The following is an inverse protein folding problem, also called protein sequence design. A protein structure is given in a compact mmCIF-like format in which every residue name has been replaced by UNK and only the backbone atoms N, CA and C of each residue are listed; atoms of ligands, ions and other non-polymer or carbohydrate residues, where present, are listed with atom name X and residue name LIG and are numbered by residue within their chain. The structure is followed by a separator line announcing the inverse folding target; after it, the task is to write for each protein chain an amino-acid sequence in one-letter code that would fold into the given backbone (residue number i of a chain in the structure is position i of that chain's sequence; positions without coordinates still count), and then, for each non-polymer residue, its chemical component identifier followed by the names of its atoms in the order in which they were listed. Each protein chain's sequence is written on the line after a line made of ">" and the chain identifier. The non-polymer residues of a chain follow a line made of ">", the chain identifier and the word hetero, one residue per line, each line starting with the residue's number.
data_IF_163413588360
#
_entry.id   IF_163413588360
#
_cell.length_a   1.000
_cell.length_b   1.000
_cell.length_c   1.000
_cell.angle_alpha   90.00
_cell.angle_beta   90.00
_cell.angle_gamma   90.00
#
_symmetry.space_group_name_H-M   'P 1'
#
loop_
_entity.id
_entity.type
_entity.pdbx_description
1 polymer ?
#
# COMPACT_ATOMS: atom_id res chain seq x y z
N UNK A 1 -20.08 -34.06 11.90
CA UNK A 1 -20.08 -33.78 12.75
C UNK A 1 -19.95 -32.57 13.63
N UNK A 2 -20.51 -31.56 12.89
CA UNK A 2 -19.79 -29.73 13.29
C UNK A 2 -20.55 -29.82 15.05
N UNK A 3 -19.99 -29.49 15.94
CA UNK A 3 -20.54 -28.75 17.34
C UNK A 3 -20.99 -27.15 16.61
N UNK A 4 -21.69 -26.59 16.94
CA UNK A 4 -21.74 -25.30 16.92
C UNK A 4 -21.19 -24.82 18.23
N UNK A 5 -20.96 -23.55 18.35
CA UNK A 5 -20.28 -22.82 19.21
C UNK A 5 -21.33 -21.31 19.41
N UNK A 6 -22.10 -21.92 21.35
CA UNK A 6 -23.40 -21.13 21.42
C UNK A 6 -22.73 -21.23 22.99
N UNK A 7 -21.95 -20.35 23.37
CA UNK A 7 -22.22 -19.40 24.58
C UNK A 7 -21.00 -18.81 24.53
N UNK A 8 -21.57 -17.24 25.15
CA UNK A 8 -20.48 -16.32 25.29
C UNK A 8 -19.38 -16.76 26.56
N UNK A 9 -19.85 -17.60 27.21
CA UNK A 9 -18.83 -18.04 28.29
C UNK A 9 -16.70 -18.22 27.67
N UNK A 10 -17.22 -18.69 26.36
CA UNK A 10 -15.36 -18.91 25.93
C UNK A 10 -14.59 -17.93 25.36
N UNK A 11 -15.48 -16.65 26.04
CA UNK A 11 -14.66 -15.36 25.20
C UNK A 11 -13.72 -14.85 26.46
N UNK A 12 -14.31 -15.05 27.70
CA UNK A 12 -13.72 -14.62 29.03
C UNK A 12 -12.02 -15.03 29.23
N UNK A 13 -11.43 -15.78 28.75
CA UNK A 13 -9.95 -16.13 28.25
C UNK A 13 -9.60 -15.40 28.03
N UNK A 14 -9.53 -14.89 26.58
CA UNK A 14 -8.41 -14.13 25.75
C UNK A 14 -8.03 -12.97 26.54
N UNK A 15 -7.11 -13.10 27.18
CA UNK A 15 -5.90 -12.08 27.54
C UNK A 15 -5.61 -11.40 26.66
N UNK A 16 -5.92 -9.56 26.63
CA UNK A 16 -5.84 -8.61 25.39
C UNK A 16 -4.44 -8.67 24.83
N UNK A 17 -4.35 -9.35 24.00
CA UNK A 17 -2.87 -9.17 23.40
C UNK A 17 -2.27 -7.84 23.76
N UNK A 18 -0.87 -7.76 24.42
CA UNK A 18 -0.22 -6.17 24.01
C UNK A 18 0.60 -6.68 23.05
N UNK A 19 0.26 -5.63 21.91
CA UNK A 19 0.74 -5.90 20.72
C UNK A 19 2.04 -4.94 20.45
N UNK A 20 2.66 -4.50 22.08
CA UNK A 20 3.67 -4.10 22.15
C UNK A 20 5.06 -4.65 22.62
N UNK A 21 4.82 -6.31 22.92
CA UNK A 21 5.58 -6.82 24.19
C UNK A 21 5.92 -8.39 23.33
N UNK A 22 5.30 -8.66 22.24
CA UNK A 22 4.60 -9.90 21.89
C UNK A 22 5.51 -10.08 20.05
N UNK A 23 5.76 -8.54 19.81
CA UNK A 23 5.80 -8.28 18.36
C UNK A 23 5.22 -8.93 17.44
N UNK A 24 5.41 -8.83 16.05
CA UNK A 24 4.71 -9.40 14.58
C UNK A 24 3.93 -10.93 14.62
N UNK A 25 2.91 -11.32 15.00
CA UNK A 25 2.71 -12.95 14.61
C UNK A 25 2.66 -13.32 13.30
N UNK A 26 2.94 -12.93 12.99
CA UNK A 26 3.03 -12.91 11.06
C UNK A 26 4.17 -12.53 10.31
N UNK A 27 5.05 -12.58 11.10
CA UNK A 27 6.51 -12.61 10.77
C UNK A 27 7.72 -12.25 11.80
N UNK A 28 8.43 -13.55 11.97
CA UNK A 28 9.94 -13.10 12.59
C UNK A 28 10.81 -12.83 12.73
N UNK A 29 10.46 -11.71 11.80
CA UNK A 29 11.71 -10.78 10.68
C UNK A 29 11.07 -8.91 10.93
N UNK A 30 9.59 -8.92 11.00
CA UNK A 30 9.31 -7.65 10.96
C UNK A 30 9.03 -6.96 12.33
N UNK A 31 9.82 -5.83 12.71
CA UNK A 31 9.75 -5.64 14.01
C UNK A 31 8.66 -4.42 14.15
N UNK A 32 7.63 -4.45 15.39
CA UNK A 32 6.88 -3.72 15.45
C UNK A 32 7.35 -2.19 15.72
N UNK A 33 6.85 -1.29 15.10
CA UNK A 33 7.26 0.08 14.95
C UNK A 33 5.86 0.86 15.18
N UNK A 34 6.26 1.87 16.53
CA UNK A 34 5.44 3.00 16.90
C UNK A 34 5.52 4.06 15.98
N UNK A 35 4.08 5.01 16.31
CA UNK A 35 3.96 5.72 14.99
C UNK A 35 2.26 6.16 14.65
N UNK A 36 1.68 6.93 14.35
CA UNK A 36 0.13 6.73 13.78
C UNK A 36 0.21 7.15 12.13
N UNK A 37 -1.11 7.11 12.26
CA UNK A 37 -1.66 7.68 10.29
C UNK A 37 -1.46 9.15 10.05
N UNK A 38 -0.91 9.71 9.41
CA UNK A 38 -0.55 10.68 8.99
C UNK A 38 -1.53 10.90 7.26
N UNK A 39 -2.13 11.69 7.06
CA UNK A 39 -3.07 11.74 5.79
C UNK A 39 -1.91 12.53 5.18
N UNK A 40 -1.43 12.13 3.89
CA UNK A 40 -0.05 13.20 3.23
C UNK A 40 -0.73 13.82 2.23
N UNK A 41 -2.03 13.28 0.85
CA UNK A 41 -2.73 13.91 0.22
C UNK A 41 -3.93 13.69 0.25
N UNK A 42 -4.88 14.60 -0.17
CA UNK A 42 -6.58 14.36 -0.44
C UNK A 42 -7.03 15.17 -1.52
N UNK A 43 -7.96 14.25 -2.05
CA UNK A 43 -8.74 15.30 -3.21
C UNK A 43 -10.04 16.39 -3.00
N UNK A 44 -9.78 17.65 -3.38
CA UNK A 44 -11.38 18.36 -3.01
C UNK A 44 -11.92 18.21 -4.50
N UNK A 45 -12.83 17.95 -4.63
CA UNK A 45 -14.11 18.04 -5.74
C UNK A 45 -14.37 19.12 -5.95
N UNK A 46 -13.55 20.35 -6.65
CA UNK A 46 -14.81 21.73 -7.00
C UNK A 46 -15.90 21.09 -7.72
N UNK A 47 -17.08 21.00 -7.89
CA UNK A 47 -18.30 21.17 -7.74
C UNK A 47 -18.71 22.70 -8.03
N UNK A 48 -18.74 23.62 -8.98
CA UNK A 48 -18.85 24.57 -9.66
C UNK A 48 -18.15 25.04 -10.53
N UNK A 49 -18.62 25.15 -12.08
CA UNK A 49 -17.65 25.98 -12.96
C UNK A 49 -16.59 25.19 -13.50
N UNK A 50 -16.79 23.62 -14.06
CA UNK A 50 -15.67 23.50 -15.07
C UNK A 50 -14.02 23.30 -14.25
N UNK A 51 -13.71 23.47 -13.67
CA UNK A 51 -12.57 23.46 -12.90
C UNK A 51 -11.91 21.69 -12.62
N UNK A 52 -11.17 21.33 -12.56
CA UNK A 52 -10.52 19.89 -12.59
C UNK A 52 -10.40 20.19 -10.97
N UNK A 53 -10.96 18.97 -10.06
CA UNK A 53 -10.81 19.04 -8.87
C UNK A 53 -9.13 19.28 -8.27
N UNK A 54 -8.67 19.83 -7.25
CA UNK A 54 -7.43 20.24 -6.59
C UNK A 54 -7.04 18.78 -5.77
N UNK A 55 -5.34 18.27 -5.80
CA UNK A 55 -4.94 17.68 -5.04
C UNK A 55 -4.79 18.74 -3.68
N UNK A 56 -4.60 18.36 -2.38
CA UNK A 56 -4.45 19.40 -1.16
C UNK A 56 -2.82 18.27 -0.47
N UNK A 57 -2.62 18.78 0.00
CA UNK A 57 -1.14 18.18 0.47
C UNK A 57 -1.28 18.40 2.00
N UNK A 58 -0.84 17.67 3.02
CA UNK A 58 -0.53 18.01 4.27
C UNK A 58 -0.02 18.57 5.22
N UNK A 59 0.35 20.03 5.61
CA UNK A 59 2.12 20.79 5.44
C UNK A 59 2.29 20.03 6.94
N UNK A 60 1.52 19.36 7.44
CA UNK A 60 2.26 18.13 9.01
C UNK A 60 3.07 17.14 7.93
N UNK A 61 2.50 16.10 7.23
CA UNK A 61 3.07 15.36 6.47
C UNK A 61 4.22 15.87 6.04
N UNK A 62 4.38 17.30 5.27
CA UNK A 62 5.47 17.68 4.68
C UNK A 62 6.58 17.82 5.43
N UNK A 63 6.24 18.49 6.45
CA UNK A 63 7.58 18.83 7.34
C UNK A 63 8.52 17.42 7.56
N UNK A 64 7.43 16.44 8.13
CA UNK A 64 7.84 15.40 8.26
C UNK A 64 8.94 14.91 6.96
N UNK A 65 8.31 14.95 5.97
CA UNK A 65 9.02 14.96 4.82
C UNK A 65 10.41 15.69 4.80
N UNK A 66 10.32 17.18 5.01
CA UNK A 66 11.45 17.69 4.62
C UNK A 66 12.52 17.90 5.61
N UNK A 67 12.22 16.93 6.80
CA UNK A 67 13.19 16.90 7.69
C UNK A 67 14.05 15.55 8.01
N UNK A 68 13.64 14.81 6.69
CA UNK A 68 14.67 13.68 6.03
C UNK A 68 15.77 14.31 5.48
N UNK A 69 16.56 14.06 6.18
CA UNK A 69 18.17 14.18 5.80
C UNK A 69 18.84 12.89 5.00
N UNK A 70 18.61 11.47 5.42
CA UNK A 70 19.10 10.18 5.50
C UNK A 70 18.10 10.16 3.52
N UNK A 71 19.31 9.10 2.73
CA UNK A 71 18.21 8.29 1.78
C UNK A 71 17.00 7.67 1.79
N UNK A 72 16.05 8.10 1.09
CA UNK A 72 14.49 8.25 1.21
C UNK A 72 14.27 6.83 0.56
N UNK A 73 13.44 6.10 1.14
CA UNK A 73 12.94 4.27 0.27
C UNK A 73 11.46 4.78 0.38
N UNK A 74 10.55 4.81 -0.55
CA UNK A 74 9.52 5.05 -0.44
C UNK A 74 8.51 3.53 -0.66
N UNK A 75 7.49 2.92 -0.03
CA UNK A 75 6.89 2.18 -0.76
C UNK A 75 5.55 1.98 -1.03
N UNK A 76 5.28 2.59 -2.07
CA UNK A 76 3.46 2.42 -2.08
C UNK A 76 2.86 1.04 -2.28
N UNK A 77 1.75 0.83 -1.34
CA UNK A 77 0.74 -0.25 -1.56
C UNK A 77 -0.39 0.58 -2.41
N UNK A 78 -0.76 -0.11 -3.20
CA UNK A 78 -1.48 0.21 -4.72
C UNK A 78 -2.61 -1.03 -5.56
N UNK A 79 -3.95 -0.72 -5.57
CA UNK A 79 -4.55 -2.12 -5.68
C UNK A 79 -6.35 -1.65 -5.39
N UNK A 80 -7.25 -2.38 -6.30
CA UNK A 80 -8.34 -2.50 -6.12
C UNK A 80 -8.58 -2.15 -4.59
N UNK A 81 -10.05 -1.43 -4.39
CA UNK A 81 -10.63 -0.83 -3.29
C UNK A 81 -11.17 -2.35 -2.38
N UNK A 82 -11.18 -2.33 -1.20
CA UNK A 82 -11.87 -3.37 -0.12
C UNK A 82 -10.62 -4.62 -0.67
N UNK A 83 -9.93 -4.82 -0.70
CA UNK A 83 -8.44 -5.87 -1.00
C UNK A 83 -7.72 -5.87 -0.28
N UNK A 84 -7.48 -5.46 1.10
CA UNK A 84 -6.46 -5.68 2.22
C UNK A 84 -4.61 -5.03 1.64
N UNK A 85 -5.05 -3.84 1.34
CA UNK A 85 -3.62 -3.00 1.13
C UNK A 85 -4.01 -2.03 2.28
N UNK A 86 -4.56 -1.75 3.33
CA UNK A 86 -4.41 -1.30 4.40
C UNK A 86 -3.64 -2.02 5.36
N UNK A 87 -4.30 -3.74 5.50
CA UNK A 87 -3.55 -4.23 6.24
C UNK A 87 -2.07 -4.75 5.91
N UNK A 88 -1.48 -4.47 4.59
CA UNK A 88 -0.75 -5.11 4.72
C UNK A 88 0.32 -4.32 4.78
N UNK A 89 -0.09 -3.25 4.24
CA UNK A 89 0.73 -1.43 4.90
C UNK A 89 0.82 -1.68 6.66
N UNK A 90 -0.25 -2.06 7.30
CA UNK A 90 0.04 -2.54 8.87
C UNK A 90 0.96 -3.47 9.24
N UNK A 91 1.16 -4.59 8.11
CA UNK A 91 2.44 -5.98 8.61
C UNK A 91 3.34 -5.35 8.39
N UNK A 92 3.54 -4.47 7.34
CA UNK A 92 4.90 -3.85 7.26
C UNK A 92 5.27 -3.04 8.16
N UNK A 93 4.93 -2.67 8.60
CA UNK A 93 5.21 -1.94 10.64
C UNK A 93 5.07 -2.90 11.57
N UNK A 94 4.82 -4.36 11.50
CA UNK A 94 4.56 -5.34 12.28
C UNK A 94 3.46 -5.15 13.57
N UNK A 95 2.43 -4.69 13.19
CA UNK A 95 1.02 -3.74 13.52
C UNK A 95 -0.03 -4.98 12.62
N UNK A 96 -1.34 -4.51 13.52
CA UNK A 96 -2.88 -4.90 13.06
C UNK A 96 -3.70 -4.18 13.23
N UNK A 97 -3.30 -2.90 14.00
CA UNK A 97 -4.23 -1.93 14.49
C UNK A 97 -4.70 -0.87 14.08
N UNK A 98 -3.64 -0.41 12.79
CA UNK A 98 -3.35 1.76 12.83
C UNK A 98 -3.99 1.36 11.57
N UNK A 99 -4.05 1.21 10.37
CA UNK A 99 -5.24 1.22 9.54
C UNK A 99 -6.25 0.94 9.69
N UNK A 100 -7.02 2.19 9.84
CA UNK A 100 -8.64 1.87 9.66
C UNK A 100 -9.27 0.62 8.98
N UNK A 101 -9.45 -0.59 9.72
CA UNK A 101 -9.83 -1.68 7.86
C UNK A 101 -11.43 -1.92 8.89
N UNK A 102 -12.17 -0.86 9.00
CA UNK A 102 -13.45 -0.39 9.38
C UNK A 102 -14.37 -1.32 7.92
N UNK A 103 -15.45 -1.87 8.68
CA UNK A 103 -16.78 -2.72 7.94
C UNK A 103 -17.56 -1.89 6.90
N UNK A 104 -17.35 -0.54 7.23
CA UNK A 104 -18.26 0.33 6.40
C UNK A 104 -18.25 -0.28 5.28
N UNK A 105 -19.30 0.61 4.49
CA UNK A 105 -19.37 0.37 2.89
C UNK A 105 -18.82 1.36 2.03
N UNK A 106 -18.28 2.32 2.83
CA UNK A 106 -17.21 3.18 2.39
C UNK A 106 -15.71 3.71 1.93
N UNK A 107 -15.45 3.82 0.78
CA UNK A 107 -14.62 4.07 0.82
C UNK A 107 -13.58 4.10 2.13
N UNK A 108 -12.64 3.84 3.19
CA UNK A 108 -12.19 3.84 4.67
C UNK A 108 -10.52 4.49 3.97
N UNK A 109 -9.92 4.56 3.08
CA UNK A 109 -8.63 5.27 2.51
C UNK A 109 -9.41 6.75 1.48
N UNK A 110 -9.25 7.71 1.96
CA UNK A 110 -9.64 8.43 0.70
C UNK A 110 -8.12 9.61 0.60
N UNK A 111 -7.55 9.62 -0.45
CA UNK A 111 -6.58 10.04 -0.86
C UNK A 111 -4.77 8.99 -0.82
N UNK A 112 -3.86 9.59 0.01
CA UNK A 112 -2.28 8.84 0.38
C UNK A 112 -2.26 9.04 1.96
N UNK A 113 -2.03 8.02 2.58
CA UNK A 113 -1.47 8.22 4.06
C UNK A 113 -0.50 7.48 3.96
N UNK A 114 0.41 8.20 4.98
CA UNK A 114 1.53 7.87 4.80
C UNK A 114 2.10 7.20 6.29
N UNK A 115 2.63 6.72 7.21
CA UNK A 115 3.28 5.88 8.29
C UNK A 115 4.34 6.76 9.17
N UNK A 116 3.98 7.85 9.82
CA UNK A 116 4.83 8.57 10.97
C UNK A 116 5.67 7.80 12.23
N UNK A 117 6.69 8.17 13.01
CA UNK A 117 7.80 8.57 12.21
C UNK A 117 7.76 7.42 10.86
N UNK A 118 8.93 8.01 9.82
CA UNK A 118 9.09 7.15 8.43
C UNK A 118 10.26 6.05 9.72
N UNK A 119 10.33 4.76 9.58
CA UNK A 119 11.57 4.04 10.14
C UNK A 119 12.44 3.72 9.49
N UNK A 120 13.68 3.76 10.12
CA UNK A 120 15.55 3.65 10.00
C UNK A 120 15.34 2.10 9.16
N UNK A 121 16.30 2.25 7.90
CA UNK A 121 16.31 0.84 7.84
C UNK A 121 17.77 0.75 7.19
N UNK A 122 19.14 0.35 8.36
CA UNK A 122 20.59 0.31 7.93
C UNK A 122 20.68 -0.80 6.87
N UNK A 123 21.55 -0.72 6.16
CA UNK A 123 21.99 -2.21 5.15
C UNK A 123 23.51 -1.66 5.28
N UNK A 124 24.29 -2.88 5.35
CA UNK A 124 25.95 -3.01 5.24
C UNK A 124 25.86 -3.45 3.85
N UNK A 125 26.60 -2.40 3.32
CA UNK A 125 27.03 -2.41 1.91
C UNK A 125 28.61 -3.42 1.53
N UNK A 126 28.30 -3.95 0.54
CA UNK A 126 29.50 -4.96 -0.07
C UNK A 126 31.03 -4.67 0.65
N UNK A 127 31.59 -2.65 0.75
CA UNK A 127 32.72 -2.61 1.19
C UNK A 127 32.75 -2.44 2.28
N UNK A 128 31.83 -3.15 3.64
CA UNK A 128 32.02 -2.62 4.81
C UNK A 128 31.51 -1.50 5.23
N UNK A 129 30.74 -0.12 4.65
CA UNK A 129 29.80 0.65 4.86
C UNK A 129 28.56 0.49 5.01
N UNK A 130 27.75 1.28 6.19
CA UNK A 130 26.48 1.09 6.70
C UNK A 130 25.86 2.51 6.18
N UNK A 131 24.95 2.18 5.18
CA UNK A 131 24.28 2.60 5.04
C UNK A 131 22.60 2.74 5.92
N UNK A 132 22.22 4.01 5.83
CA UNK A 132 21.10 4.41 7.11
C UNK A 132 20.13 4.84 5.83
N UNK A 133 18.77 4.41 5.95
CA UNK A 133 18.12 4.72 5.07
C UNK A 133 16.34 4.76 5.68
N UNK A 134 16.02 6.19 5.37
CA UNK A 134 14.61 6.70 6.08
C UNK A 134 13.61 5.69 5.04
N UNK A 135 12.59 4.48 5.40
CA UNK A 135 11.32 3.82 4.49
C UNK A 135 10.25 4.99 5.01
N UNK A 136 9.31 4.65 3.83
CA UNK A 136 8.08 5.75 4.39
C UNK A 136 7.17 4.52 3.49
N UNK A 137 5.91 4.17 4.61
CA UNK A 137 4.96 3.04 3.51
C UNK A 137 3.84 4.20 3.26
N UNK A 138 3.63 4.12 1.79
CA UNK A 138 1.64 5.08 1.53
C UNK A 138 0.92 3.79 1.42
N UNK A 139 -0.25 4.26 2.26
CA UNK A 139 -1.20 3.21 1.79
C UNK A 139 -2.14 4.41 1.07
N UNK A 140 -2.50 3.30 -0.23
CA UNK A 140 -3.32 4.31 -1.43
C UNK A 140 -4.65 4.33 -1.13
N UNK A 141 -5.79 5.00 -1.34
CA UNK A 141 -7.12 4.97 -1.48
C UNK A 141 -7.30 3.80 -2.86
N UNK A 142 -8.19 3.07 -2.58
CA UNK A 142 -8.48 1.90 -3.29
C UNK A 142 -8.98 2.86 -4.74
N UNK A 143 -8.63 1.87 -5.74
CA UNK A 143 -8.62 2.03 -7.19
C UNK A 143 -9.98 1.15 -7.45
N UNK A 144 -10.74 1.27 -8.99
CA UNK A 144 -12.14 0.78 -8.91
C UNK A 144 -12.97 0.80 -8.07
N UNK A 145 -13.19 1.47 -7.31
CA UNK A 145 -14.31 2.12 -6.10
C UNK A 145 -15.62 2.57 -6.90
N UNK A 146 -16.60 2.12 -7.24
CA UNK A 146 -17.64 2.49 -8.49
C UNK A 146 -18.26 3.42 -8.08
N UNK A 147 -17.90 4.92 -6.96
CA UNK A 147 -18.24 5.80 -6.01
C UNK A 147 -16.96 6.77 -6.68
N UNK A 148 -16.04 6.67 -6.79
CA UNK A 148 -15.13 7.02 -6.94
C UNK A 148 -14.60 7.51 -8.55
N UNK A 149 -14.52 9.08 -8.46
CA UNK A 149 -13.89 9.40 -10.02
C UNK A 149 -12.83 8.60 -10.39
N UNK A 150 -12.88 8.40 -12.06
CA UNK A 150 -11.88 7.40 -12.64
C UNK A 150 -10.80 8.10 -12.73
N UNK A 151 -10.96 9.67 -13.23
CA UNK A 151 -9.44 10.56 -13.32
C UNK A 151 -8.79 10.53 -12.07
N UNK A 152 -9.24 10.68 -10.52
CA UNK A 152 -8.73 11.01 -9.37
C UNK A 152 -7.91 9.73 -9.07
N UNK A 153 -8.83 8.28 -9.61
CA UNK A 153 -7.96 7.24 -9.07
C UNK A 153 -6.85 6.78 -10.08
N UNK A 154 -6.86 7.18 -11.18
CA UNK A 154 -5.63 7.15 -12.05
C UNK A 154 -5.03 8.11 -11.55
N UNK A 155 -4.65 9.42 -11.17
CA UNK A 155 -4.10 10.66 -10.98
C UNK A 155 -3.18 9.94 -9.57
N UNK A 156 -3.99 9.53 -8.73
CA UNK A 156 -3.57 8.82 -7.66
C UNK A 156 -2.33 7.65 -7.64
N UNK A 157 -3.09 6.76 -8.69
CA UNK A 157 -2.09 5.28 -8.72
C UNK A 157 -0.72 6.07 -9.48
N UNK A 158 -0.79 6.66 -10.63
CA UNK A 158 0.45 7.40 -11.48
C UNK A 158 1.24 7.82 -10.39
N UNK A 159 0.85 8.91 -9.43
CA UNK A 159 1.82 9.80 -8.40
C UNK A 159 2.42 8.61 -7.51
N UNK A 160 1.81 7.70 -7.19
CA UNK A 160 1.94 6.68 -6.40
C UNK A 160 2.92 5.66 -6.94
N UNK A 161 3.14 5.87 -8.32
CA UNK A 161 4.08 4.84 -9.15
C UNK A 161 5.46 6.02 -9.21
N UNK A 162 5.22 6.98 -9.40
CA UNK A 162 6.58 8.11 -9.72
C UNK A 162 7.10 8.79 -8.64
N UNK A 163 6.24 8.32 -7.56
CA UNK A 163 7.27 8.75 -6.13
C UNK A 163 8.07 7.44 -5.69
N UNK A 164 7.63 6.22 -5.69
CA UNK A 164 7.82 5.03 -5.23
C UNK A 164 9.43 4.69 -5.66
N UNK A 165 10.02 4.01 -4.74
CA UNK A 165 10.95 3.45 -4.84
C UNK A 165 10.98 1.62 -4.69
N UNK A 166 9.64 1.24 -4.55
CA UNK A 166 8.82 0.11 -4.66
C UNK A 166 7.43 0.08 -4.44
N UNK A 167 6.94 0.04 -5.77
CA UNK A 167 5.55 -0.25 -5.70
C UNK A 167 5.10 -1.59 -5.94
N UNK A 168 4.13 -1.93 -4.85
CA UNK A 168 3.16 -3.13 -4.47
C UNK A 168 2.11 -2.51 -5.29
N UNK A 169 1.88 -3.47 -6.30
CA UNK A 169 0.15 -3.74 -7.12
C UNK A 169 -0.13 -5.04 -6.53
N UNK A 170 -1.11 -4.52 -5.30
CA UNK A 170 -1.79 -5.48 -4.92
C UNK A 170 -2.98 -5.87 -5.69
N UNK A 171 -3.27 -7.26 -6.00
CA UNK A 171 -3.83 -8.08 -7.08
C UNK A 171 -4.89 -9.09 -6.20
N UNK A 172 -6.23 -9.37 -6.51
CA UNK A 172 -6.97 -10.13 -5.66
C UNK A 172 -6.92 -11.32 -6.87
N UNK A 173 -7.06 -12.48 -6.24
CA UNK A 173 -6.98 -14.17 -7.16
C UNK A 173 -6.40 -14.03 -8.79
N UNK A 174 -6.98 -13.84 -9.44
CA UNK A 174 -6.48 -13.65 -11.23
C UNK A 174 -6.10 -12.00 -11.60
N UNK A 175 -4.93 -12.28 -12.15
CA UNK A 175 -4.74 -11.02 -13.07
C UNK A 175 -5.82 -10.98 -14.04
N UNK A 176 -6.66 -9.93 -14.27
CA UNK A 176 -7.48 -9.93 -15.20
C UNK A 176 -6.98 -8.81 -16.65
N UNK A 177 -7.71 -8.73 -17.51
CA UNK A 177 -7.54 -7.71 -18.53
C UNK A 177 -7.33 -6.03 -17.80
N UNK A 178 -8.23 -5.96 -16.81
CA UNK A 178 -7.90 -4.46 -16.11
C UNK A 178 -6.26 -4.58 -15.37
N UNK A 179 -6.09 -5.46 -15.04
CA UNK A 179 -4.68 -5.29 -14.24
C UNK A 179 -4.00 -5.01 -15.13
N UNK A 180 -3.59 -5.55 -16.69
CA UNK A 180 -2.89 -6.04 -17.70
C UNK A 180 -2.67 -4.37 -18.37
N UNK A 181 -4.13 -4.06 -18.56
CA UNK A 181 -4.25 -2.69 -18.90
C UNK A 181 -2.96 -1.55 -18.08
N UNK A 182 -3.75 -1.93 -16.71
CA UNK A 182 -2.58 -0.87 -15.46
C UNK A 182 -1.40 -1.30 -15.44
N UNK A 183 -0.82 -2.17 -15.84
CA UNK A 183 0.47 -2.69 -15.93
C UNK A 183 1.01 -2.24 -17.02
N UNK A 184 0.64 -2.11 -18.06
CA UNK A 184 1.29 -1.35 -19.53
C UNK A 184 0.60 -0.05 -18.89
N UNK A 185 0.33 0.53 -18.38
CA UNK A 185 0.00 2.25 -18.01
C UNK A 185 1.33 2.16 -17.24
N UNK A 186 1.80 1.45 -16.38
CA UNK A 186 3.37 1.76 -15.67
C UNK A 186 4.43 1.52 -16.83
N UNK A 187 4.03 0.74 -17.75
CA UNK A 187 4.85 0.47 -18.48
C UNK A 187 5.40 1.82 -19.23
N UNK A 188 3.92 2.17 -19.73
CA UNK A 188 4.35 3.71 -20.51
C UNK A 188 4.55 5.45 -20.26
N UNK A 189 4.28 4.84 -18.47
CA UNK A 189 4.81 6.35 -17.94
C UNK A 189 6.80 6.00 -17.93
N UNK A 190 7.01 4.98 -17.73
CA UNK A 190 8.39 5.24 -18.03
C UNK A 190 9.34 5.87 -19.09
N UNK A 191 8.39 5.99 -20.28
CA UNK A 191 8.73 6.87 -21.03
C UNK A 191 8.57 8.34 -20.67
N UNK A 192 7.89 9.01 -19.86
CA UNK A 192 7.68 10.14 -19.64
C UNK A 192 8.57 10.59 -17.87
N UNK A 193 9.13 9.83 -17.58
CA UNK A 193 9.84 9.54 -16.46
C UNK A 193 11.48 9.46 -16.49
N UNK A 194 11.92 11.29 -16.59
CA UNK A 194 13.42 11.02 -16.81
C UNK A 194 14.10 10.03 -15.50
N UNK A 195 15.23 9.44 -16.39
CA UNK A 195 16.19 9.30 -15.66
C UNK A 195 17.01 9.88 -14.51
N UNK A 196 17.44 10.41 -13.57
CA UNK A 196 18.13 10.86 -12.41
C UNK A 196 19.69 10.76 -13.47
N UNK A 197 20.36 12.01 -13.19
CA UNK A 197 21.16 11.93 -14.10
C UNK A 197 22.53 11.03 -13.54
N UNK A 198 22.73 11.22 -12.07
CA UNK A 198 23.06 10.61 -10.68
C UNK A 198 22.32 9.43 -10.57
N UNK A 199 22.44 7.85 -10.55
CA UNK A 199 22.28 7.22 -9.63
C UNK A 199 20.95 5.89 -10.10
N UNK A 200 20.88 4.88 -10.04
CA UNK A 200 20.15 3.92 -10.79
C UNK A 200 18.78 4.21 -10.54
N UNK A 201 17.49 4.56 -11.61
CA UNK A 201 16.49 4.55 -11.32
C UNK A 201 15.90 3.45 -12.29
N UNK A 202 15.68 2.55 -10.86
CA UNK A 202 14.94 1.42 -11.27
C UNK A 202 13.61 0.99 -9.83
N UNK A 203 12.45 1.76 -10.16
CA UNK A 203 11.28 1.22 -9.72
C UNK A 203 11.07 -0.50 -9.46
N UNK A 204 11.29 -0.62 -8.39
CA UNK A 204 10.86 -1.86 -8.00
C UNK A 204 9.55 -2.63 -7.85
N UNK A 205 8.73 -2.74 -9.16
CA UNK A 205 7.47 -3.56 -9.13
C UNK A 205 7.36 -4.58 -8.51
N UNK A 206 6.36 -4.86 -7.43
CA UNK A 206 6.07 -6.07 -7.00
C UNK A 206 4.72 -6.07 -7.03
N UNK A 207 4.06 -7.49 -7.36
CA UNK A 207 2.79 -7.65 -7.75
C UNK A 207 2.72 -9.00 -6.72
N UNK A 208 1.60 -8.35 -5.94
CA UNK A 208 1.01 -9.01 -4.70
C UNK A 208 0.08 -9.59 -5.27
N UNK A 209 -0.09 -11.08 -5.27
CA UNK A 209 -1.33 -11.88 -5.84
C UNK A 209 -1.93 -12.60 -4.33
N UNK A 210 -2.88 -12.20 -4.06
CA UNK A 210 -4.34 -12.48 -3.01
C UNK A 210 -4.89 -13.71 -3.37
N UNK A 211 -5.32 -14.59 -2.41
CA UNK A 211 -6.37 -15.24 -2.45
C UNK A 211 -6.24 -15.93 -3.56
N UNK A 212 -4.86 -16.16 -4.10
CA UNK A 212 -4.42 -17.28 -5.08
C UNK A 212 -4.84 -19.07 -5.50
N UNK A 213 -5.84 -19.17 -6.05
CA UNK A 213 -5.76 -20.34 -6.34
C UNK A 213 -5.56 -20.75 -7.04
N UNK A 214 -4.74 -21.46 -7.22
CA UNK A 214 -4.09 -22.35 -8.82
C UNK A 214 -4.86 -24.01 -8.96
N UNK A 215 -5.77 -23.64 -9.60
CA UNK A 215 -6.27 -24.77 -9.85
C UNK A 215 -5.59 -25.05 -11.16
N UNK A 216 -4.96 -26.27 -11.53
CA UNK A 216 -4.50 -26.93 -12.07
C UNK A 216 -5.05 -26.74 -13.65
N UNK A 217 -5.12 -25.88 -14.63
CA UNK A 217 -5.66 -26.00 -15.62
C UNK A 217 -5.07 -26.67 -16.63
N UNK A 218 -5.34 -27.47 -17.74
CA UNK A 218 -5.07 -28.10 -18.88
C UNK A 218 -4.43 -27.21 -20.18
N UNK A 219 -4.31 -25.93 -19.86
CA UNK A 219 -3.33 -24.56 -19.95
C UNK A 219 -3.49 -23.46 -19.42
N UNK A 220 -2.49 -23.08 -19.21
CA UNK A 220 -2.23 -21.78 -18.08
C UNK A 220 -2.79 -20.77 -19.09
N UNK A 221 -2.83 -20.59 -21.01
CA UNK A 221 -3.10 -19.80 -21.11
C UNK A 221 -4.41 -19.63 -21.36
N UNK A 222 -5.38 -20.86 -21.37
CA UNK A 222 -6.37 -20.74 -21.02
C UNK A 222 -7.36 -19.98 -19.78
N UNK A 223 -6.50 -20.39 -18.31
CA UNK A 223 -6.72 -19.98 -17.21
C UNK A 223 -7.04 -18.66 -17.42
N UNK A 224 -5.86 -17.93 -17.77
CA UNK A 224 -6.22 -16.43 -17.94
C UNK A 224 -6.85 -15.36 -18.34
N UNK A 225 -7.45 -15.87 -19.93
CA UNK A 225 -8.41 -15.84 -21.26
C UNK A 225 -9.39 -16.43 -20.95
N UNK A 226 -10.18 -17.22 -19.89
CA UNK A 226 -11.61 -17.71 -19.72
C UNK A 226 -12.38 -17.80 -18.67
N UNK A 227 -11.90 -16.67 -17.58
CA UNK A 227 -12.29 -15.80 -16.99
C UNK A 227 -12.52 -14.02 -16.79
#
# INVERSE_FOLDING_TARGET
>A
MTRPFNSLSDIEGIKPIDSTKDGNRFGRGIEFREGALIKLLSYSEKSVNGKFGQILLNPEALNILQEINEPLAIISVVGSFRRGKSWFANVLHGRHDSFNLGPGVEGCTRGIYMWSPPFKLSNEQSDGKTIQKRVIVLDSEGIDDPNQDPNWATKLFILCLVISSTFVYNINRIVGNIDIGKLCLMTNLNEFIQEPKDGDFLLRLVILLRDFIFESPESLKDYFLKQ
#
